data_IF_453540648254
#
_entry.id   IF_453540648254
#
_cell.length_a   1.000
_cell.length_b   1.000
_cell.length_c   1.000
_cell.angle_alpha   90.00
_cell.angle_beta   90.00
_cell.angle_gamma   90.00
#
_symmetry.space_group_name_H-M   'P 1'
#
loop_
_entity.id
_entity.type
_entity.pdbx_description
1 polymer ?
#
# COMPACT_ATOMS: atom_id res chain seq x y z
N UNK A 1 -16.31 -26.00 15.95
CA UNK A 1 -16.13 -25.35 14.43
C UNK A 1 -14.72 -24.56 14.63
N UNK A 2 -13.93 -25.27 14.43
CA UNK A 2 -12.46 -24.42 14.26
C UNK A 2 -12.54 -23.35 13.35
N UNK A 3 -12.50 -22.25 13.57
CA UNK A 3 -12.26 -21.43 12.35
C UNK A 3 -10.82 -21.28 11.82
N UNK A 4 -10.27 -22.30 11.32
CA UNK A 4 -8.26 -21.91 10.80
C UNK A 4 -9.14 -20.48 9.76
N UNK A 5 -8.47 -19.16 10.35
CA UNK A 5 -8.19 -18.13 9.75
C UNK A 5 -6.69 -18.40 8.69
N UNK A 6 -7.42 -19.29 7.41
CA UNK A 6 -6.39 -19.41 6.14
C UNK A 6 -5.97 -18.02 5.76
N UNK A 7 -5.05 -17.91 6.53
CA UNK A 7 -4.81 -16.32 6.23
C UNK A 7 -4.26 -16.73 4.42
N UNK A 8 -3.96 -17.40 3.76
CA UNK A 8 -3.67 -18.10 2.20
C UNK A 8 -5.12 -17.62 1.11
N UNK A 9 -5.19 -16.03 1.69
CA UNK A 9 -5.93 -15.65 0.31
C UNK A 9 -4.86 -15.39 -0.63
N UNK A 10 -4.33 -15.78 -1.50
CA UNK A 10 -3.96 -15.80 -2.80
C UNK A 10 -4.61 -14.40 -3.56
N UNK A 11 -3.92 -13.33 -3.08
CA UNK A 11 -4.37 -11.61 -3.13
C UNK A 11 -4.42 -11.76 -4.26
N UNK A 12 -5.24 -11.92 -4.75
CA UNK A 12 -5.54 -11.84 -6.34
C UNK A 12 -5.16 -10.32 -6.85
N UNK A 13 -3.95 -10.25 -7.41
CA UNK A 13 -3.02 -9.04 -8.10
C UNK A 13 -4.31 -7.37 -8.42
N UNK A 14 -5.87 -7.48 -8.91
CA UNK A 14 -6.56 -6.53 -9.16
C UNK A 14 -7.14 -6.21 -7.54
N UNK A 15 -7.63 -7.36 -6.94
CA UNK A 15 -7.93 -6.97 -5.38
C UNK A 15 -7.22 -6.09 -4.88
N UNK A 16 -5.56 -6.05 -4.76
CA UNK A 16 -4.56 -5.78 -3.72
C UNK A 16 -4.24 -4.29 -4.07
N UNK A 17 -4.49 -3.56 -5.58
CA UNK A 17 -4.63 -2.50 -6.53
C UNK A 17 -5.81 -1.79 -5.74
N UNK A 18 -7.41 -2.37 -6.13
CA UNK A 18 -8.09 -1.70 -5.70
C UNK A 18 -8.13 -1.19 -4.47
N UNK A 19 -7.85 -2.27 -3.80
CA UNK A 19 -8.21 -2.15 -1.84
C UNK A 19 -7.18 -0.67 -1.38
N UNK A 20 -5.46 -1.16 -2.40
CA UNK A 20 -4.67 -0.08 -2.22
C UNK A 20 -5.63 1.56 -2.69
N UNK A 21 -6.12 1.62 -3.51
CA UNK A 21 -6.46 2.90 -4.40
C UNK A 21 -7.47 3.53 -3.08
N UNK A 22 -8.50 2.39 -2.49
CA UNK A 22 -9.72 2.78 -2.00
C UNK A 22 -8.92 3.02 -0.66
N UNK A 23 -8.10 2.50 0.00
CA UNK A 23 -7.19 3.34 1.30
C UNK A 23 -6.59 4.67 0.58
N UNK A 24 -6.13 5.19 -0.02
CA UNK A 24 -5.34 6.28 -0.79
C UNK A 24 -6.36 7.53 -1.19
N UNK A 25 -7.65 7.22 -1.29
CA UNK A 25 -8.79 7.89 -1.91
C UNK A 25 -8.97 7.98 -0.57
N UNK A 26 -9.65 7.61 0.86
CA UNK A 26 -10.10 8.01 2.49
C UNK A 26 -8.98 8.69 2.81
N UNK A 27 -7.30 8.19 2.69
CA UNK A 27 -6.45 9.10 3.25
C UNK A 27 -6.50 10.70 2.84
N UNK A 28 -6.52 10.71 0.96
CA UNK A 28 -6.89 12.11 0.45
C UNK A 28 -8.16 12.98 0.76
N UNK A 29 -9.15 11.83 1.10
CA UNK A 29 -10.47 13.20 1.53
C UNK A 29 -10.53 13.68 2.97
N UNK A 30 -9.28 12.37 3.78
CA UNK A 30 -9.52 13.01 5.28
C UNK A 30 -9.00 14.54 5.87
N UNK A 31 -8.51 14.99 4.44
CA UNK A 31 -7.84 16.57 4.30
C UNK A 31 -6.78 16.71 5.37
N UNK A 32 -5.95 15.70 5.76
CA UNK A 32 -5.00 15.96 6.88
C UNK A 32 -3.63 16.80 5.58
N UNK A 33 -3.44 17.97 5.99
CA UNK A 33 -2.92 18.82 4.50
C UNK A 33 -1.74 18.50 3.63
N UNK A 34 -1.05 17.02 4.24
CA UNK A 34 -0.21 16.30 3.77
C UNK A 34 -0.41 15.14 3.43
N UNK A 35 -0.69 14.45 2.33
CA UNK A 35 -1.04 13.39 1.92
C UNK A 35 0.08 11.95 2.08
N UNK A 36 0.85 12.82 2.36
CA UNK A 36 2.48 12.36 2.06
C UNK A 36 2.51 11.25 3.91
N UNK A 37 2.08 12.29 4.27
CA UNK A 37 2.30 12.38 5.85
C UNK A 37 1.21 10.75 6.47
N UNK A 38 -0.33 11.46 5.37
CA UNK A 38 -1.07 10.20 6.31
C UNK A 38 -0.80 9.12 5.46
N UNK A 39 -0.35 8.98 4.98
CA UNK A 39 -0.07 7.51 3.81
C UNK A 39 1.08 6.79 4.29
N UNK A 40 2.30 7.42 4.82
CA UNK A 40 2.90 7.10 6.09
C UNK A 40 2.46 6.22 7.14
N UNK A 41 1.73 7.31 7.43
CA UNK A 41 0.66 6.88 9.05
C UNK A 41 0.37 5.43 8.68
N UNK A 42 -0.73 5.32 7.62
CA UNK A 42 -1.34 4.85 7.26
C UNK A 42 -0.31 3.24 7.25
N UNK A 43 1.11 3.13 6.48
CA UNK A 43 1.88 2.00 6.41
C UNK A 43 2.57 1.95 7.33
N UNK A 44 2.19 2.88 8.58
CA UNK A 44 2.83 2.32 9.76
C UNK A 44 1.89 1.43 10.75
N UNK A 45 0.61 2.26 10.58
CA UNK A 45 -0.83 1.10 11.06
C UNK A 45 -0.89 0.60 11.24
N UNK A 46 -0.85 0.09 9.48
CA UNK A 46 -1.92 -0.57 8.46
C UNK A 46 -0.72 -1.65 7.81
N UNK A 47 -0.35 -2.86 8.29
CA UNK A 47 0.78 -3.87 7.81
C UNK A 47 -0.45 -4.55 6.98
N UNK A 48 -0.96 -4.65 6.32
CA UNK A 48 -1.85 -5.18 5.52
C UNK A 48 -1.71 -4.45 4.21
N UNK A 49 -1.86 -2.83 4.21
CA UNK A 49 -1.42 -1.90 3.33
C UNK A 49 -0.39 -2.55 2.93
N UNK A 50 0.69 -2.31 3.84
CA UNK A 50 2.75 -2.54 3.25
C UNK A 50 2.52 -3.89 2.41
N UNK A 51 2.02 -5.05 2.88
CA UNK A 51 2.05 -6.53 2.36
C UNK A 51 1.63 -6.25 0.80
N UNK A 52 -0.04 -5.59 0.68
CA UNK A 52 -0.13 -4.95 -0.20
C UNK A 52 0.77 -4.39 -1.15
N UNK A 53 1.21 -3.04 -1.10
CA UNK A 53 2.16 -2.38 -1.66
C UNK A 53 3.63 -2.94 -2.35
N UNK A 54 4.06 -4.27 -1.14
CA UNK A 54 5.07 -4.98 -1.51
C UNK A 54 4.68 -6.22 -2.63
N UNK A 55 3.53 -6.57 -2.47
CA UNK A 55 3.03 -7.33 -3.54
C UNK A 55 2.76 -6.15 -5.25
N UNK A 56 2.36 -5.47 -4.94
CA UNK A 56 2.04 -4.49 -6.01
C UNK A 56 3.32 -4.54 -6.73
N UNK A 57 4.68 -3.92 -5.82
CA UNK A 57 6.02 -3.93 -6.55
C UNK A 57 6.48 -4.97 -6.70
N UNK A 58 6.51 -6.39 -5.89
CA UNK A 58 6.85 -7.21 -6.54
C UNK A 58 6.51 -7.87 -7.68
N UNK A 59 5.23 -7.87 -8.30
CA UNK A 59 4.57 -8.57 -9.13
C UNK A 59 4.44 -7.48 -10.23
N UNK A 60 4.18 -6.16 -10.23
CA UNK A 60 3.52 -5.04 -11.27
C UNK A 60 4.98 -4.09 -11.63
N UNK A 61 5.76 -3.98 -10.70
CA UNK A 61 7.01 -3.18 -10.55
C UNK A 61 6.55 -2.02 -10.05
N UNK A 62 7.26 -0.62 -10.43
CA UNK A 62 7.23 0.69 -10.12
C UNK A 62 6.41 1.10 -10.64
N UNK A 63 6.21 0.49 -12.30
CA UNK A 63 4.75 1.13 -13.26
C UNK A 63 3.57 0.85 -12.09
N UNK A 64 2.96 -0.25 -11.54
CA UNK A 64 2.51 -0.22 -11.13
C UNK A 64 2.12 0.46 -9.99
N UNK A 65 3.09 0.48 -8.97
CA UNK A 65 3.11 1.78 -7.79
C UNK A 65 2.51 2.89 -8.61
N UNK A 66 3.35 3.48 -9.60
CA UNK A 66 3.21 4.54 -10.14
C UNK A 66 2.04 5.03 -10.32
N UNK A 67 1.11 4.28 -10.79
CA UNK A 67 -0.38 4.12 -11.44
C UNK A 67 -1.24 4.74 -10.50
N UNK A 68 -0.82 3.59 -9.42
CA UNK A 68 -2.07 3.56 -8.09
C UNK A 68 -1.72 5.26 -7.01
N UNK A 69 -0.67 5.72 -7.05
CA UNK A 69 -0.22 7.12 -6.54
C UNK A 69 -0.32 8.28 -7.47
N UNK A 70 -0.17 7.75 -9.00
CA UNK A 70 -0.32 8.82 -9.95
C UNK A 70 -1.59 9.88 -9.44
N UNK A 71 -2.84 9.84 -9.12
CA UNK A 71 -4.03 10.47 -8.50
C UNK A 71 -4.06 11.05 -7.15
N UNK A 72 -2.71 11.12 -6.46
CA UNK A 72 -2.50 11.83 -5.56
C UNK A 72 -1.43 12.46 -5.17
N UNK A 73 -0.85 12.81 -6.55
CA UNK A 73 0.57 13.57 -6.64
C UNK A 73 1.54 13.03 -5.99
N UNK A 74 1.31 11.97 -5.14
CA UNK A 74 2.63 11.25 -4.44
C UNK A 74 3.89 10.81 -5.07
N UNK A 75 5.04 11.46 -5.18
CA UNK A 75 6.32 10.87 -5.56
C UNK A 75 6.28 9.04 -5.49
N UNK A 76 6.98 8.76 -6.45
CA UNK A 76 6.82 6.60 -6.37
C UNK A 76 8.30 6.47 -5.43
N UNK A 77 9.05 7.53 -4.83
CA UNK A 77 10.38 7.50 -4.43
C UNK A 77 9.95 7.43 -3.16
N UNK A 78 9.16 7.75 -2.59
CA UNK A 78 8.56 8.21 -1.53
C UNK A 78 8.25 6.69 -0.49
N UNK A 79 7.18 6.26 -1.46
CA UNK A 79 6.56 4.81 -1.20
C UNK A 79 7.59 3.84 -1.53
N UNK A 80 8.11 3.95 -2.34
CA UNK A 80 9.57 2.63 -2.57
C UNK A 80 10.41 3.10 -1.30
N UNK A 81 10.93 3.86 -0.88
CA UNK A 81 11.27 4.13 0.45
C UNK A 81 10.88 3.77 1.22
N UNK A 82 9.50 3.72 1.67
CA UNK A 82 8.93 3.14 2.61
C UNK A 82 8.89 1.44 2.97
N UNK A 83 8.71 0.99 1.45
CA UNK A 83 8.63 -0.25 1.34
C UNK A 83 10.13 -1.25 1.14
N UNK A 84 11.04 -0.27 0.90
CA UNK A 84 12.81 -0.63 1.26
C UNK A 84 12.91 -0.58 2.37
N UNK A 85 12.66 0.86 3.03
CA UNK A 85 13.51 0.99 4.43
C UNK A 85 13.24 0.03 5.48
N UNK A 86 12.01 -0.95 5.42
CA UNK A 86 11.20 -1.84 6.45
C UNK A 86 11.92 -3.25 5.87
N UNK A 87 12.55 -3.61 4.76
CA UNK A 87 12.94 -4.63 4.29
C UNK A 87 14.45 -4.64 4.87
N UNK A 88 14.97 -3.94 5.66
CA UNK A 88 16.03 -3.33 6.23
C UNK A 88 16.13 -4.13 7.80
N UNK A 89 14.88 -4.45 8.55
CA UNK A 89 14.74 -4.50 9.65
C UNK A 89 14.68 -6.10 9.91
N UNK A 90 15.51 -6.98 9.13
CA UNK A 90 15.35 -8.33 8.93
C UNK A 90 17.19 -8.72 9.48
#
# INVERSE_FOLDING_TARGET
HTHTHNYAREQNLPEAADDIQELLKQLQKNDCGDIQIAVSEEIKHNPNFRIRLRSALKEGGIETLKQLFAPLNIPIEFVRGWVEAEDQQI
#
